data_IF_726042691534
#
_entry.id   IF_726042691534
#
_cell.length_a   1.000
_cell.length_b   1.000
_cell.length_c   1.000
_cell.angle_alpha   90.00
_cell.angle_beta   90.00
_cell.angle_gamma   90.00
#
_symmetry.space_group_name_H-M   'P 1'
#
loop_
_entity.id
_entity.type
_entity.pdbx_description
1 polymer ?
#
# COMPACT_ATOMS: atom_id res chain seq x y z
N UNK A 1 -34.86 35.84 12.72
CA UNK A 1 -34.14 34.99 14.63
C UNK A 1 -34.13 34.14 15.11
N UNK A 2 -32.53 33.97 15.54
CA UNK A 2 -32.70 32.15 16.00
C UNK A 2 -33.65 31.51 16.69
N UNK A 3 -34.16 30.26 17.08
CA UNK A 3 -34.69 29.53 17.31
C UNK A 3 -34.22 29.55 19.29
N UNK A 4 -35.38 30.20 20.10
CA UNK A 4 -34.68 30.18 21.04
C UNK A 4 -34.95 28.13 21.61
N UNK A 5 -33.87 27.73 22.89
CA UNK A 5 -33.86 26.97 23.14
C UNK A 5 -35.00 25.59 23.58
N UNK A 6 -35.75 26.75 24.53
CA UNK A 6 -37.66 26.34 24.48
C UNK A 6 -37.77 25.77 22.95
N UNK A 7 -38.00 26.39 21.87
CA UNK A 7 -38.61 26.14 21.06
C UNK A 7 -37.84 25.35 19.89
N UNK A 8 -36.36 25.22 20.25
CA UNK A 8 -35.47 24.19 19.66
C UNK A 8 -35.90 22.78 20.07
N UNK A 9 -36.22 22.69 21.03
CA UNK A 9 -36.42 21.09 22.23
C UNK A 9 -38.00 20.79 21.68
N UNK A 10 -38.98 21.73 20.82
CA UNK A 10 -39.90 21.42 20.37
C UNK A 10 -40.27 20.71 19.13
N UNK A 11 -38.95 21.49 18.44
CA UNK A 11 -38.85 21.19 17.11
C UNK A 11 -37.88 19.76 16.92
N UNK A 12 -36.79 19.25 17.61
CA UNK A 12 -36.15 18.45 17.95
C UNK A 12 -36.60 17.20 19.00
N UNK A 13 -37.64 16.35 18.51
CA UNK A 13 -38.04 15.19 19.35
C UNK A 13 -37.03 14.43 19.85
N UNK A 14 -36.89 13.88 21.18
CA UNK A 14 -35.85 13.01 21.74
C UNK A 14 -35.61 11.99 20.78
N UNK A 15 -36.66 11.02 20.50
CA UNK A 15 -36.40 10.48 18.80
C UNK A 15 -35.56 11.05 17.69
N UNK A 16 -35.74 11.79 17.26
CA UNK A 16 -35.02 12.16 16.18
C UNK A 16 -33.49 12.86 16.80
N UNK A 17 -33.18 13.29 17.91
CA UNK A 17 -31.80 13.26 18.49
C UNK A 17 -31.21 12.31 18.99
N UNK A 18 -32.26 11.29 19.00
CA UNK A 18 -31.09 9.53 19.15
C UNK A 18 -31.04 9.22 18.01
N UNK A 19 -31.94 9.02 16.59
CA UNK A 19 -31.64 8.78 15.73
C UNK A 19 -30.70 9.06 15.28
N UNK A 20 -30.48 10.66 14.87
CA UNK A 20 -29.23 11.46 14.05
C UNK A 20 -27.91 11.35 15.18
N UNK A 21 -27.45 10.72 16.52
CA UNK A 21 -26.90 10.53 17.49
C UNK A 21 -26.06 8.69 16.99
N UNK A 22 -27.34 8.04 16.43
CA UNK A 22 -27.25 6.69 15.62
C UNK A 22 -26.47 6.59 14.62
N UNK A 23 -27.05 7.66 13.72
CA UNK A 23 -26.23 7.61 12.46
C UNK A 23 -24.85 8.68 12.07
N UNK A 24 -24.69 9.59 13.47
CA UNK A 24 -23.65 10.43 13.57
C UNK A 24 -22.40 8.31 13.97
N UNK A 25 -22.80 7.71 14.89
CA UNK A 25 -22.10 6.74 15.33
C UNK A 25 -21.88 5.79 14.37
N UNK A 26 -22.91 5.64 13.34
CA UNK A 26 -22.57 4.83 12.29
C UNK A 26 -21.26 5.18 11.09
N UNK A 27 -21.67 6.75 11.43
CA UNK A 27 -20.47 7.31 10.19
C UNK A 27 -18.93 7.32 10.48
N UNK A 28 -18.93 7.62 12.41
CA UNK A 28 -17.45 7.41 12.39
C UNK A 28 -16.84 5.74 12.77
N UNK A 29 -17.82 4.76 12.53
CA UNK A 29 -17.42 3.23 12.69
C UNK A 29 -16.77 3.31 11.01
N UNK A 30 -17.75 4.17 10.30
CA UNK A 30 -17.35 3.67 8.63
C UNK A 30 -16.28 4.54 8.41
N UNK A 31 -16.05 5.67 8.86
CA UNK A 31 -14.73 6.59 9.20
C UNK A 31 -13.29 5.84 9.31
N UNK A 32 -13.80 5.30 10.46
CA UNK A 32 -12.47 3.99 11.15
C UNK A 32 -12.24 3.11 10.44
N UNK A 33 -13.26 2.54 9.36
CA UNK A 33 -13.14 1.28 8.63
C UNK A 33 -12.36 1.64 7.20
N UNK A 34 -12.57 2.78 6.83
CA UNK A 34 -12.21 3.68 5.54
C UNK A 34 -10.51 3.71 6.09
N UNK A 35 -10.04 3.97 6.94
CA UNK A 35 -8.99 4.74 7.71
C UNK A 35 -8.35 3.66 7.73
N UNK A 36 -8.44 2.70 8.61
CA UNK A 36 -7.65 1.16 8.62
C UNK A 36 -7.41 0.40 6.88
N UNK A 37 -8.23 0.72 6.12
CA UNK A 37 -8.18 -0.38 5.13
C UNK A 37 -6.98 0.83 4.06
N UNK A 38 -7.17 2.25 4.55
CA UNK A 38 -6.03 2.94 3.35
C UNK A 38 -4.63 2.57 3.99
N UNK A 39 -4.64 2.52 5.83
CA UNK A 39 -3.48 2.35 6.25
C UNK A 39 -2.87 1.05 6.12
N UNK A 40 -4.11 0.09 5.75
CA UNK A 40 -3.19 -1.51 5.36
C UNK A 40 -2.97 -1.35 3.59
N UNK A 41 -3.60 -0.36 2.62
CA UNK A 41 -2.79 -0.59 1.62
C UNK A 41 -1.84 0.64 1.24
N UNK A 42 -1.73 1.54 2.22
CA UNK A 42 -0.23 2.49 2.05
C UNK A 42 1.07 1.47 2.69
N UNK A 43 0.55 0.32 3.51
CA UNK A 43 1.74 -0.80 4.46
C UNK A 43 1.74 -1.50 3.24
N UNK A 44 0.62 -2.35 2.73
CA UNK A 44 1.24 -3.08 1.17
C UNK A 44 1.96 -2.15 0.13
N UNK A 45 1.71 -1.12 -0.04
CA UNK A 45 2.15 -0.48 -0.92
C UNK A 45 4.10 -0.48 -1.16
N UNK A 46 4.04 0.05 0.16
CA UNK A 46 5.57 0.41 0.80
C UNK A 46 6.36 -1.12 1.03
N UNK A 47 5.53 -2.50 1.52
CA UNK A 47 6.37 -3.71 1.01
C UNK A 47 6.48 -3.71 -0.28
N UNK A 48 5.65 -3.18 -1.03
CA UNK A 48 5.99 -3.99 -2.80
C UNK A 48 7.01 -2.82 -3.42
N UNK A 49 7.34 -1.77 -3.20
CA UNK A 49 8.30 -1.24 -3.37
C UNK A 49 9.74 -1.87 -2.80
N UNK A 50 9.59 -2.20 -1.61
CA UNK A 50 10.70 -2.83 -0.92
C UNK A 50 11.26 -4.57 -1.85
N UNK A 51 10.08 -4.83 -2.22
CA UNK A 51 10.55 -5.83 -2.44
C UNK A 51 10.76 -5.76 -4.26
N UNK A 52 10.31 -4.60 -4.65
CA UNK A 52 10.38 -4.53 -6.19
C UNK A 52 11.61 -4.30 -6.42
N UNK A 53 12.29 -2.99 -5.52
CA UNK A 53 13.88 -2.58 -5.33
C UNK A 53 15.17 -3.89 -5.04
N UNK A 54 14.46 -4.82 -4.07
CA UNK A 54 15.15 -6.05 -3.86
C UNK A 54 15.72 -6.41 -5.09
N UNK A 55 14.27 -6.90 -5.91
CA UNK A 55 14.33 -7.79 -6.84
C UNK A 55 15.30 -7.36 -8.11
N UNK A 56 14.97 -5.91 -8.01
CA UNK A 56 15.49 -5.63 -9.46
C UNK A 56 17.48 -5.35 -8.80
N UNK A 57 17.34 -5.32 -7.40
CA UNK A 57 19.12 -5.65 -7.22
C UNK A 57 19.91 -6.71 -7.17
N UNK A 58 18.77 -7.74 -7.13
CA UNK A 58 18.77 -9.52 -7.93
C UNK A 58 19.69 -9.56 -8.99
N UNK A 59 18.83 -8.96 -10.34
CA UNK A 59 18.54 -9.26 -11.39
C UNK A 59 19.39 -8.58 -11.55
N UNK A 60 19.78 -7.44 -11.35
CA UNK A 60 21.41 -6.59 -11.62
C UNK A 60 23.08 -7.54 -11.40
N UNK A 61 22.46 -7.90 -10.38
CA UNK A 61 23.62 -9.08 -9.69
C UNK A 61 23.61 -10.28 -10.28
N UNK A 62 22.72 -10.78 -11.07
CA UNK A 62 22.36 -12.00 -11.55
C UNK A 62 23.07 -11.91 -13.47
N UNK A 63 22.52 -10.91 -13.68
CA UNK A 63 22.87 -10.33 -14.89
C UNK A 63 24.67 -10.15 -14.77
N UNK A 64 25.27 -9.59 -14.19
CA UNK A 64 26.72 -9.36 -13.98
C UNK A 64 27.37 -10.80 -13.77
N UNK A 65 26.49 -11.62 -12.89
CA UNK A 65 27.26 -12.70 -12.79
C UNK A 65 27.33 -13.87 -14.30
N UNK A 66 26.35 -13.63 -15.07
CA UNK A 66 26.10 -14.38 -16.46
C UNK A 66 27.03 -13.20 -17.20
N UNK A 67 27.24 -12.36 -17.28
CA UNK A 67 28.15 -11.86 -18.33
C UNK A 67 29.63 -12.11 -18.02
N UNK A 68 29.84 -12.02 -17.41
CA UNK A 68 31.37 -12.51 -16.45
C UNK A 68 31.30 -14.20 -16.83
N UNK A 69 30.28 -15.39 -16.50
CA UNK A 69 30.60 -16.37 -17.29
C UNK A 69 30.69 -16.11 -18.62
N UNK A 70 29.69 -15.72 -19.48
CA UNK A 70 30.04 -15.83 -20.90
C UNK A 70 31.60 -15.11 -21.65
N UNK A 71 32.43 -14.41 -20.86
CA UNK A 71 33.24 -13.65 -21.32
C UNK A 71 34.81 -15.12 -20.78
N UNK A 72 34.44 -15.61 -19.56
CA UNK A 72 35.03 -16.91 -19.17
C UNK A 72 34.85 -17.86 -20.08
N UNK A 73 33.80 -18.40 -20.76
CA UNK A 73 33.78 -19.15 -22.05
C UNK A 73 34.37 -18.99 -22.54
N UNK A 74 34.18 -17.62 -23.32
CA UNK A 74 34.68 -17.06 -24.59
C UNK A 74 36.34 -17.89 -24.59
N UNK A 75 36.63 -17.42 -23.25
CA UNK A 75 38.11 -17.34 -23.48
C UNK A 75 38.64 -19.13 -23.34
N UNK A 76 37.72 -19.85 -22.44
CA UNK A 76 38.10 -21.38 -22.29
C UNK A 76 37.74 -21.87 -23.73
N UNK A 77 36.84 -21.78 -24.37
CA UNK A 77 36.92 -22.06 -26.41
C UNK A 77 37.74 -21.74 -26.68
N UNK A 78 38.30 -19.98 -26.69
CA UNK A 78 39.88 -19.90 -27.56
C UNK A 78 41.00 -20.48 -27.13
N UNK A 79 41.03 -21.42 -25.98
CA UNK A 79 41.85 -21.78 -25.76
C UNK A 79 42.29 -23.13 -26.12
N UNK A 80 41.04 -23.84 -26.09
CA UNK A 80 40.89 -25.46 -26.55
C UNK A 80 41.27 -25.59 -28.07
N UNK A 81 40.75 -24.32 -29.02
CA UNK A 81 41.06 -24.14 -30.15
C UNK A 81 42.25 -23.62 -30.55
N UNK A 82 43.28 -23.23 -29.93
CA UNK A 82 44.53 -23.13 -30.11
C UNK A 82 45.57 -24.53 -29.70
N UNK A 83 45.16 -25.27 -28.88
CA UNK A 83 45.60 -26.61 -28.27
C UNK A 83 45.55 -27.70 -29.15
N UNK A 84 44.37 -27.43 -30.55
CA UNK A 84 44.37 -28.61 -31.37
C UNK A 84 45.07 -27.94 -32.48
#
# INVERSE_FOLDING_TARGET
MPLTPEQFNKLVTKEEFNELKKDFKKMDGKIDQILTVVDGIATKHKDFQTEMASNQGAHDRMQKTAANHEIIIKKLEKLEVKTV
#
